data_IF_373944354205
#
_entry.id   IF_373944354205
#
_cell.length_a   1.000
_cell.length_b   1.000
_cell.length_c   1.000
_cell.angle_alpha   90.00
_cell.angle_beta   90.00
_cell.angle_gamma   90.00
#
_symmetry.space_group_name_H-M   'P 1'
#
loop_
_entity.id
_entity.type
_entity.pdbx_description
1 polymer ?
#
# COMPACT_ATOMS: atom_id res chain seq x y z
N UNK A 1 9.79 -3.93 -2.04
CA UNK A 1 9.19 -3.03 -3.03
C UNK A 1 8.30 -1.73 -1.75
N UNK A 2 8.11 -0.83 -1.69
CA UNK A 2 7.51 0.11 -1.25
C UNK A 2 6.25 0.46 -1.83
N UNK A 3 5.34 0.60 -1.39
CA UNK A 3 3.95 1.53 -1.85
C UNK A 3 3.34 1.67 -0.88
N UNK A 4 2.58 3.17 -1.21
CA UNK A 4 1.61 3.96 -0.10
C UNK A 4 0.79 3.55 -0.81
N UNK A 5 0.00 2.46 -1.50
CA UNK A 5 -1.68 1.85 -1.75
C UNK A 5 -1.39 0.26 -1.49
N UNK A 6 -2.41 -0.49 -0.55
CA UNK A 6 -2.07 -1.64 -1.08
C UNK A 6 -2.79 -2.23 -2.46
N UNK A 7 -1.74 -2.65 -3.12
CA UNK A 7 -1.92 -3.18 -4.73
C UNK A 7 -2.83 -4.19 -4.91
N UNK A 8 -3.71 -4.82 -4.26
CA UNK A 8 -4.28 -5.86 -4.36
C UNK A 8 -5.78 -5.62 -3.66
N UNK A 9 -6.82 -5.99 -4.68
CA UNK A 9 -7.06 -6.95 -6.01
C UNK A 9 -6.81 -6.05 -6.64
N UNK A 10 -6.09 -6.02 -7.93
CA UNK A 10 -5.59 -5.31 -9.15
C UNK A 10 -6.94 -4.89 -10.08
N UNK A 11 -8.03 -4.45 -9.30
CA UNK A 11 -9.55 -4.31 -10.19
C UNK A 11 -9.82 -2.93 -9.43
N UNK A 12 -9.51 -2.18 -8.10
CA UNK A 12 -9.78 -0.87 -7.34
C UNK A 12 -9.42 0.41 -8.07
N UNK A 13 -8.34 0.01 -9.16
CA UNK A 13 -7.92 1.31 -9.78
C UNK A 13 -6.82 1.28 -10.19
N UNK A 14 -6.26 2.40 -11.65
CA UNK A 14 -4.95 1.99 -12.48
C UNK A 14 -3.75 1.91 -11.72
N UNK A 15 -3.25 2.37 -10.48
CA UNK A 15 -2.17 2.54 -9.61
C UNK A 15 -2.33 1.26 -8.67
N UNK A 16 -3.65 0.39 -8.56
CA UNK A 16 -3.53 -0.65 -7.95
C UNK A 16 -2.82 -1.76 -9.44
N UNK A 17 -3.59 -2.09 -10.36
CA UNK A 17 -3.48 -2.46 -11.40
C UNK A 17 -2.04 -2.52 -11.56
N UNK A 18 -1.14 -1.50 -12.31
CA UNK A 18 0.24 -1.21 -12.50
C UNK A 18 1.06 -1.84 -11.15
N UNK A 19 0.68 -1.10 -10.05
CA UNK A 19 1.75 -1.81 -8.77
C UNK A 19 1.87 -3.71 -8.84
N UNK A 20 0.62 -4.13 -8.64
CA UNK A 20 0.29 -5.44 -8.73
C UNK A 20 1.17 -6.37 -10.11
N UNK A 21 0.72 -5.76 -11.19
CA UNK A 21 1.71 -6.44 -12.26
C UNK A 21 3.06 -6.27 -12.15
N UNK A 22 3.47 -5.34 -11.57
CA UNK A 22 5.08 -5.05 -11.59
C UNK A 22 5.82 -5.83 -10.52
N UNK A 23 4.86 -5.89 -9.33
CA UNK A 23 5.29 -6.84 -8.31
C UNK A 23 4.97 -8.39 -8.60
N UNK A 24 4.09 -8.98 -9.25
CA UNK A 24 3.94 -10.33 -9.72
C UNK A 24 5.39 -10.81 -10.71
N UNK A 25 5.40 -9.54 -11.58
CA UNK A 25 6.55 -10.20 -12.52
C UNK A 25 8.25 -9.90 -11.70
N UNK A 26 7.86 -8.96 -10.98
CA UNK A 26 9.18 -8.90 -10.32
C UNK A 26 9.81 -10.44 -9.03
N UNK A 27 8.70 -11.04 -8.51
CA UNK A 27 8.36 -11.94 -7.82
C UNK A 27 8.88 -13.14 -8.52
N UNK A 28 8.71 -12.96 -9.71
CA UNK A 28 9.24 -14.40 -10.38
C UNK A 28 10.78 -14.94 -10.62
N UNK A 29 11.36 -13.85 -10.53
CA UNK A 29 12.98 -13.51 -10.08
C UNK A 29 13.51 -13.05 -8.90
N UNK A 30 12.87 -12.23 -8.47
CA UNK A 30 13.23 -11.72 -6.71
C UNK A 30 13.14 -11.77 -5.39
N UNK A 31 13.18 -12.33 -4.43
CA UNK A 31 12.90 -12.55 -3.44
C UNK A 31 12.49 -11.12 -2.67
N UNK A 32 10.85 -10.54 -3.12
CA UNK A 32 10.38 -9.59 -2.63
C UNK A 32 10.22 -9.66 -1.15
N UNK A 33 10.75 -8.26 -0.13
CA UNK A 33 10.00 -7.85 0.86
C UNK A 33 9.00 -6.43 0.29
N UNK A 34 7.56 -6.53 0.46
CA UNK A 34 7.29 -5.41 0.49
C UNK A 34 6.66 -4.90 1.75
N UNK A 35 6.68 -3.33 1.74
CA UNK A 35 6.02 -2.49 2.78
C UNK A 35 4.69 -1.83 2.33
N UNK A 36 3.29 -1.70 2.54
CA UNK A 36 2.87 -1.40 1.60
C UNK A 36 1.85 -0.50 2.88
N UNK A 37 0.75 0.36 2.52
CA UNK A 37 -0.31 0.68 3.88
C UNK A 37 -1.78 0.24 3.07
N UNK A 38 -2.04 -0.49 3.91
CA UNK A 38 -3.48 -0.80 4.01
C UNK A 38 -4.46 0.65 3.84
N UNK A 39 -5.90 0.95 3.06
CA UNK A 39 -7.11 1.40 4.00
C UNK A 39 -8.05 0.51 4.53
N UNK A 40 -9.50 1.10 5.40
CA UNK A 40 -10.01 0.50 5.92
C UNK A 40 -11.07 -0.79 5.49
N UNK A 41 -10.86 -0.50 3.92
CA UNK A 41 -11.36 -1.65 3.32
C UNK A 41 -10.61 -2.98 2.45
N UNK A 42 -9.44 -3.50 3.03
CA UNK A 42 -8.67 -4.71 2.87
C UNK A 42 -9.38 -5.65 3.79
N UNK A 43 -9.39 -7.13 3.37
CA UNK A 43 -9.67 -7.73 4.25
C UNK A 43 -8.55 -8.88 4.28
N UNK A 44 -8.71 -9.97 5.17
CA UNK A 44 -7.54 -10.42 5.67
C UNK A 44 -6.96 -11.40 4.90
N UNK A 45 -8.12 -12.33 3.53
CA UNK A 45 -7.94 -12.93 2.58
C UNK A 45 -6.84 -12.09 1.53
N UNK A 46 -7.15 -10.75 1.11
CA UNK A 46 -6.52 -10.21 0.26
C UNK A 46 -5.34 -9.83 0.59
N UNK A 47 -5.02 -9.88 1.75
CA UNK A 47 -3.71 -9.58 2.74
C UNK A 47 -3.20 -11.06 2.53
N UNK A 48 -3.58 -12.13 2.63
CA UNK A 48 -3.18 -13.21 2.37
C UNK A 48 -2.74 -13.63 1.06
N UNK A 49 -3.51 -13.28 -0.18
CA UNK A 49 -3.19 -13.57 -1.68
C UNK A 49 -1.57 -12.77 -1.44
N UNK A 50 -1.77 -11.15 -1.25
CA UNK A 50 -0.53 -10.54 -1.55
C UNK A 50 0.69 -11.24 -0.87
N UNK A 51 0.12 -11.75 0.61
CA UNK A 51 1.58 -12.53 1.33
C UNK A 51 2.14 -13.88 0.51
N UNK A 52 1.42 -14.30 0.01
CA UNK A 52 1.59 -15.96 -1.16
C UNK A 52 2.92 -15.35 -2.43
N UNK A 53 2.16 -13.88 -2.44
CA UNK A 53 3.44 -13.86 -4.09
C UNK A 53 4.94 -13.06 -3.32
N UNK A 54 5.30 -12.77 -1.90
CA UNK A 54 6.20 -11.90 -1.43
C UNK A 54 7.11 -12.60 -0.67
N UNK A 55 8.49 -12.85 -0.49
CA UNK A 55 8.65 -13.57 0.01
C UNK A 55 8.75 -13.11 2.12
N UNK A 56 8.64 -11.63 1.85
CA UNK A 56 7.97 -10.84 3.08
C UNK A 56 6.88 -9.88 2.91
N UNK A 57 5.79 -9.38 4.16
CA UNK A 57 4.93 -8.69 3.46
C UNK A 57 4.72 -7.99 4.67
N UNK A 58 5.11 -6.77 5.06
CA UNK A 58 4.92 -5.93 6.37
C UNK A 58 3.51 -4.87 6.20
N UNK A 59 2.49 -4.79 6.55
CA UNK A 59 1.33 -4.07 5.91
C UNK A 59 1.07 -3.03 7.40
N UNK A 60 0.85 -1.58 7.02
CA UNK A 60 0.66 -0.10 8.09
C UNK A 60 -0.44 0.19 7.85
N UNK A 61 -1.22 0.43 9.07
CA UNK A 61 -2.23 0.46 8.65
C UNK A 61 -2.17 2.45 8.36
N UNK A 62 -3.37 3.08 7.60
CA UNK A 62 -3.06 3.92 6.94
C UNK A 62 -3.26 4.96 8.30
N UNK A 63 -2.18 6.50 7.91
CA UNK A 63 -2.13 7.67 8.90
C UNK A 63 -4.14 7.83 8.72
N UNK A 64 -4.24 8.14 10.25
CA UNK A 64 -5.85 9.09 9.99
C UNK A 64 -5.21 10.41 9.44
N UNK A 65 -6.62 10.44 9.14
CA UNK A 65 -6.50 11.61 8.73
C UNK A 65 -6.33 13.29 9.83
N UNK A 66 -4.69 13.33 10.00
CA UNK A 66 -5.02 14.30 11.10
C UNK A 66 -5.67 15.67 10.43
N UNK A 67 -6.73 16.38 11.46
CA UNK A 67 -7.35 17.65 10.92
C UNK A 67 -5.75 18.40 10.82
N UNK A 68 -5.92 19.25 9.63
CA UNK A 68 -4.95 20.08 9.24
C UNK A 68 -4.78 20.93 10.63
N UNK A 69 -3.97 20.45 11.41
CA UNK A 69 -2.96 21.58 12.47
C UNK A 69 -2.48 23.00 11.48
N UNK A 70 -3.45 23.89 11.73
CA UNK A 70 -3.59 25.11 10.77
C UNK A 70 -2.49 25.67 10.05
N UNK A 71 -1.83 25.25 9.61
CA UNK A 71 -0.38 24.83 8.66
C UNK A 71 -0.57 26.20 8.14
N UNK A 72 0.33 27.32 8.21
CA UNK A 72 0.33 28.08 7.19
C UNK A 72 -0.08 29.86 7.94
N UNK A 73 -1.49 29.30 8.93
CA UNK A 73 -2.45 30.78 8.95
C UNK A 73 -1.59 31.67 10.27
N UNK A 74 -0.40 30.95 10.99
CA UNK A 74 0.12 31.87 12.46
C UNK A 74 0.81 32.45 12.48
N UNK A 75 1.50 33.04 10.96
CA UNK A 75 2.90 33.75 10.55
C UNK A 75 2.86 35.37 10.47
N UNK A 76 1.01 35.44 10.48
CA UNK A 76 0.73 36.85 10.30
C UNK A 76 -0.30 36.99 11.17
N UNK A 77 -0.35 37.84 12.30
CA UNK A 77 -0.63 38.45 13.69
C UNK A 77 -0.20 38.87 14.70
#
# INVERSE_FOLDING_TARGET
MLSSTFPYPPTRGGTQVRTFNLLKYLSEHHDITMMTQSSENITDEEVEVLRELVAQLVVFPKPAKTEPEKGILKRVQ
#
